data_IF_389497658613
#
_entry.id   IF_389497658613
#
_cell.length_a   1.000
_cell.length_b   1.000
_cell.length_c   1.000
_cell.angle_alpha   90.00
_cell.angle_beta   90.00
_cell.angle_gamma   90.00
#
_symmetry.space_group_name_H-M   'P 1'
#
loop_
_entity.id
_entity.type
_entity.pdbx_description
1 polymer ?
#
# COMPACT_ATOMS: atom_id res chain seq x y z
N UNK A 1 -12.18 -3.39 -35.35
CA UNK A 1 -11.65 -3.32 -33.74
C UNK A 1 -10.32 -2.08 -33.44
N UNK A 2 -11.48 -0.96 -33.36
CA UNK A 2 -9.89 0.29 -33.41
C UNK A 2 -10.23 1.03 -32.14
N UNK A 3 -8.96 1.12 -30.83
CA UNK A 3 -9.76 1.76 -29.92
C UNK A 3 -8.40 1.65 -28.76
N UNK A 4 -7.26 1.07 -28.55
CA UNK A 4 -6.08 0.42 -27.48
C UNK A 4 -5.01 1.72 -28.16
N UNK A 5 -4.70 3.04 -28.51
CA UNK A 5 -3.52 3.91 -28.77
C UNK A 5 -4.04 4.92 -27.05
N UNK A 6 -2.48 5.41 -26.93
CA UNK A 6 -2.61 6.01 -25.45
C UNK A 6 -2.53 5.31 -24.17
N UNK A 7 -1.96 4.66 -24.07
CA UNK A 7 -1.24 4.29 -22.29
C UNK A 7 0.69 4.71 -22.58
N UNK A 8 1.41 5.27 -22.24
CA UNK A 8 2.99 5.12 -21.87
C UNK A 8 2.74 3.83 -21.21
N UNK A 9 3.23 2.67 -21.63
CA UNK A 9 3.38 1.43 -21.41
C UNK A 9 5.12 1.10 -21.18
N UNK A 10 5.64 2.18 -21.09
CA UNK A 10 6.81 1.75 -20.64
C UNK A 10 7.69 1.73 -19.41
N UNK A 11 7.34 2.60 -18.49
CA UNK A 11 7.57 2.84 -17.62
C UNK A 11 7.54 1.90 -16.13
N UNK A 12 5.75 1.69 -16.53
CA UNK A 12 5.30 0.58 -15.61
C UNK A 12 6.16 -0.51 -15.40
N UNK A 13 6.33 -0.97 -16.82
CA UNK A 13 6.47 -2.66 -17.06
C UNK A 13 7.68 -3.11 -16.38
N UNK A 14 9.03 -2.41 -15.85
CA UNK A 14 10.19 -2.28 -15.42
C UNK A 14 10.22 -3.29 -13.73
N UNK A 15 9.02 -2.96 -12.96
CA UNK A 15 9.11 -3.11 -11.16
C UNK A 15 7.92 -4.00 -11.65
N UNK A 16 7.37 -4.40 -12.00
CA UNK A 16 6.43 -5.64 -12.60
C UNK A 16 6.75 -6.75 -12.20
N UNK A 17 8.29 -7.01 -12.63
CA UNK A 17 8.48 -8.88 -12.36
C UNK A 17 7.72 -9.59 -11.63
N UNK A 18 7.83 -9.38 -10.20
CA UNK A 18 7.45 -9.98 -9.34
C UNK A 18 5.87 -10.41 -9.11
N UNK A 19 5.07 -9.28 -9.28
CA UNK A 19 3.60 -9.59 -9.16
C UNK A 19 3.41 -10.19 -10.38
N UNK A 20 3.51 -9.55 -11.57
CA UNK A 20 3.38 -10.81 -12.65
C UNK A 20 3.53 -12.61 -12.93
N UNK A 21 4.84 -12.68 -12.27
CA UNK A 21 5.69 -13.77 -11.94
C UNK A 21 4.69 -14.23 -10.84
N UNK A 22 4.16 -13.75 -9.48
CA UNK A 22 3.23 -14.02 -9.22
C UNK A 22 2.14 -14.70 -9.52
N UNK A 23 1.29 -13.46 -10.43
CA UNK A 23 0.21 -14.46 -10.91
C UNK A 23 0.45 -14.96 -12.08
N UNK A 24 1.46 -15.35 -12.64
CA UNK A 24 2.43 -16.40 -13.58
C UNK A 24 1.98 -17.64 -12.88
N UNK A 25 3.11 -17.68 -11.87
CA UNK A 25 3.74 -18.87 -11.37
C UNK A 25 2.51 -19.60 -9.70
N UNK A 26 1.79 -18.64 -9.78
CA UNK A 26 0.54 -18.99 -8.01
C UNK A 26 -0.23 -19.75 -8.75
N UNK A 27 0.10 -21.35 -7.81
CA UNK A 27 -0.62 -22.34 -8.06
C UNK A 27 -2.61 -21.90 -7.62
N UNK A 28 -3.21 -20.85 -8.14
CA UNK A 28 -4.21 -20.00 -7.80
C UNK A 28 -5.34 -21.10 -8.43
N UNK A 29 -5.54 -22.26 -8.97
CA UNK A 29 -6.66 -23.17 -9.61
C UNK A 29 -7.78 -22.55 -8.71
N UNK A 30 -7.66 -22.09 -7.45
CA UNK A 30 -9.30 -21.21 -7.20
C UNK A 30 -9.09 -20.39 -6.59
N UNK A 31 -8.28 -19.56 -6.90
CA UNK A 31 -8.48 -17.77 -7.08
C UNK A 31 -8.30 -17.40 -8.71
N UNK A 32 -8.15 -18.02 -9.38
CA UNK A 32 -8.47 -17.92 -10.66
C UNK A 32 -9.71 -17.21 -10.99
N UNK A 33 -10.83 -17.47 -10.53
CA UNK A 33 -11.99 -17.54 -10.72
C UNK A 33 -12.33 -15.86 -9.76
N UNK A 34 -11.36 -15.63 -8.91
CA UNK A 34 -11.65 -14.45 -7.73
C UNK A 34 -10.56 -13.27 -8.70
N UNK A 35 -9.58 -13.77 -9.11
CA UNK A 35 -8.84 -12.79 -10.44
C UNK A 35 -9.39 -12.53 -11.37
N UNK A 36 -10.29 -13.30 -11.65
CA UNK A 36 -11.08 -12.61 -13.66
C UNK A 36 -11.68 -12.24 -13.15
N UNK A 37 -12.27 -11.74 -11.52
CA UNK A 37 -13.02 -10.34 -11.03
C UNK A 37 -12.61 -9.05 -11.85
N UNK A 38 -13.56 -8.31 -12.49
CA UNK A 38 -13.40 -7.11 -13.81
C UNK A 38 -12.54 -6.29 -12.48
N UNK A 39 -12.65 -6.28 -11.24
CA UNK A 39 -12.54 -5.35 -10.07
C UNK A 39 -11.15 -5.34 -9.87
N UNK A 40 -10.31 -6.59 -9.98
CA UNK A 40 -8.52 -6.14 -9.71
C UNK A 40 -7.94 -5.40 -10.74
N UNK A 41 -8.06 -5.70 -11.66
CA UNK A 41 -7.57 -4.53 -12.74
C UNK A 41 -8.50 -3.60 -13.59
N UNK A 42 -9.56 -3.31 -12.90
CA UNK A 42 -10.44 -2.64 -13.33
C UNK A 42 -10.56 -0.75 -12.44
N UNK A 43 -10.26 0.25 -12.95
CA UNK A 43 -9.99 1.63 -12.31
C UNK A 43 -11.79 1.50 -12.13
N UNK A 44 -12.17 1.56 -11.01
CA UNK A 44 -13.49 1.48 -10.26
C UNK A 44 -12.85 2.43 -8.93
N UNK A 45 -14.12 3.37 -8.21
CA UNK A 45 -13.70 4.15 -7.17
C UNK A 45 -13.65 3.35 -5.76
N UNK A 46 -14.17 2.39 -5.78
CA UNK A 46 -14.03 1.64 -4.50
C UNK A 46 -12.69 0.30 -4.68
N UNK A 47 -12.42 -0.12 -5.65
CA UNK A 47 -11.14 -0.93 -5.96
C UNK A 47 -9.45 -0.18 -6.19
N UNK A 48 -9.89 1.41 -6.39
CA UNK A 48 -8.81 1.86 -6.16
C UNK A 48 -8.84 2.44 -4.87
N UNK A 49 -9.66 3.04 -4.22
CA UNK A 49 -9.64 3.65 -2.70
C UNK A 49 -9.10 1.83 -1.83
N UNK A 50 -9.83 1.21 -2.15
CA UNK A 50 -9.43 -0.32 -1.31
C UNK A 50 -8.07 -0.32 -1.79
N UNK A 51 -7.24 -0.29 -2.75
CA UNK A 51 -6.03 -0.79 -2.97
C UNK A 51 -4.59 0.36 -2.51
N UNK A 52 -4.86 1.55 -2.52
CA UNK A 52 -4.28 2.69 -1.93
C UNK A 52 -4.55 2.26 -0.56
N UNK A 53 -5.26 1.76 0.47
CA UNK A 53 -5.79 1.68 1.85
C UNK A 53 -4.73 0.49 1.90
N UNK A 54 -4.91 -0.80 1.35
CA UNK A 54 -4.66 -2.14 1.82
C UNK A 54 -2.40 -1.86 1.21
N UNK A 55 -2.18 -1.22 -0.08
CA UNK A 55 -0.99 -0.99 -0.03
C UNK A 55 -0.31 0.01 1.06
N UNK A 56 -0.57 1.11 1.45
CA UNK A 56 -0.35 2.21 2.53
C UNK A 56 0.35 1.05 4.12
N UNK A 57 -1.04 0.05 4.27
CA UNK A 57 -1.33 -0.18 5.55
C UNK A 57 0.34 -1.62 5.18
N UNK A 58 0.19 -2.24 4.35
CA UNK A 58 1.05 -3.17 4.04
C UNK A 58 2.71 -2.23 4.03
N UNK A 59 2.70 -1.72 3.38
CA UNK A 59 4.04 -0.62 3.06
C UNK A 59 4.56 -0.27 4.85
N UNK A 60 3.69 -0.14 5.60
CA UNK A 60 4.47 0.58 6.71
C UNK A 60 4.35 -1.08 7.49
N UNK A 61 4.01 -2.13 7.40
CA UNK A 61 4.53 -3.22 8.56
C UNK A 61 5.78 -3.77 8.20
N UNK A 62 6.65 -3.94 9.58
CA UNK A 62 7.56 -3.93 9.21
C UNK A 62 7.97 -5.72 9.39
N UNK A 63 7.25 -6.56 8.78
CA UNK A 63 7.28 -7.66 8.61
C UNK A 63 8.31 -8.16 6.94
N UNK A 64 9.09 -9.28 6.95
CA UNK A 64 9.45 -9.87 5.97
C UNK A 64 8.21 -10.31 4.67
N UNK A 65 7.87 -10.42 3.66
CA UNK A 65 6.83 -11.14 3.04
C UNK A 65 5.57 -9.53 2.80
N UNK A 66 5.57 -8.96 3.43
CA UNK A 66 4.30 -7.73 2.98
C UNK A 66 3.46 -7.58 1.45
N UNK A 67 4.26 -8.00 0.81
CA UNK A 67 3.90 -8.14 -0.15
C UNK A 67 2.89 -8.88 -0.86
N UNK A 68 3.13 -10.46 0.15
CA UNK A 68 2.21 -11.84 -0.12
C UNK A 68 1.03 -11.19 0.54
N UNK A 69 1.15 -10.66 2.01
CA UNK A 69 -0.01 -9.95 2.81
C UNK A 69 -0.92 -9.12 1.84
N UNK A 70 -0.48 -8.05 1.52
CA UNK A 70 -1.01 -6.84 0.56
C UNK A 70 -1.91 -7.96 -0.83
N UNK A 71 -1.36 -8.78 -1.57
CA UNK A 71 -1.57 -9.76 -2.55
C UNK A 71 -3.45 -10.28 -1.82
N UNK A 72 -2.72 -11.13 -1.00
CA UNK A 72 -4.07 -12.06 -0.34
C UNK A 72 -5.14 -11.17 0.04
N UNK A 73 -5.02 -9.72 0.29
CA UNK A 73 -5.88 -8.43 1.41
C UNK A 73 -6.71 -7.94 -0.09
N UNK A 74 -5.80 -7.80 -1.47
CA UNK A 74 -6.37 -7.25 -2.74
C UNK A 74 -7.24 -8.24 -3.33
N UNK A 75 -7.02 -10.11 -3.18
CA UNK A 75 -7.63 -10.57 -3.89
C UNK A 75 -9.07 -11.22 -2.93
N UNK A 76 -8.84 -10.98 -1.73
CA UNK A 76 -9.88 -11.18 -0.72
C UNK A 76 -10.75 -10.04 -0.60
N UNK A 77 -10.80 -9.04 -0.63
CA UNK A 77 -11.63 -7.57 -0.41
C UNK A 77 -12.31 -6.61 -2.07
N UNK A 78 -11.40 -7.87 -3.05
CA UNK A 78 -11.21 -7.18 -4.42
C UNK A 78 -11.14 -5.68 -4.89
N UNK A 79 -9.84 -5.75 -4.34
CA UNK A 79 -8.57 -4.41 -4.86
C UNK A 79 -7.76 -4.19 -5.53
N UNK A 80 -8.18 -2.94 -6.56
CA UNK A 80 -6.77 -3.05 -7.89
C UNK A 80 -5.43 -3.73 -7.31
N UNK A 81 -5.09 -4.80 -7.95
CA UNK A 81 -3.76 -5.35 -7.53
C UNK A 81 -2.70 -4.16 -8.09
N UNK A 82 -2.29 -3.61 -9.17
CA UNK A 82 -1.52 -2.71 -9.82
C UNK A 82 -1.25 -1.72 -8.86
N UNK A 83 -2.09 -1.17 -8.26
CA UNK A 83 -2.02 0.70 -7.76
C UNK A 83 -2.05 -0.13 -6.32
N UNK A 84 -2.02 -1.36 -5.71
CA UNK A 84 -1.67 -1.73 -4.46
C UNK A 84 -0.23 -2.13 -4.49
N UNK A 85 0.48 -2.81 -5.13
CA UNK A 85 1.58 -2.67 -5.40
C UNK A 85 2.75 -1.61 -5.54
N UNK A 86 1.94 -1.18 -6.34
CA UNK A 86 2.92 0.88 -6.12
C UNK A 86 2.60 1.35 -4.63
N UNK A 87 1.94 1.14 -3.99
CA UNK A 87 2.35 1.98 -2.82
C UNK A 87 2.84 0.77 -1.77
N UNK A 88 2.53 -0.31 -2.25
CA UNK A 88 3.62 -1.17 -1.40
C UNK A 88 5.30 -0.74 -1.53
N UNK A 89 5.63 -0.25 -2.75
CA UNK A 89 6.66 -0.09 -2.92
C UNK A 89 7.36 1.18 -2.60
N UNK A 90 7.03 1.82 -2.34
CA UNK A 90 6.89 3.25 -1.29
C UNK A 90 7.92 3.15 -0.49
N UNK A 91 7.97 1.59 0.44
CA UNK A 91 8.72 0.84 1.53
C UNK A 91 9.92 0.72 0.93
N UNK A 92 11.01 1.27 0.11
CA UNK A 92 11.97 0.38 -0.07
C UNK A 92 13.51 0.72 0.76
N UNK A 93 14.60 -0.06 0.31
CA UNK A 93 15.66 0.18 0.99
C UNK A 93 15.78 1.47 1.88
N UNK A 94 15.85 2.69 0.53
CA UNK A 94 15.90 4.08 0.84
C UNK A 94 14.98 5.01 2.22
N UNK A 95 13.88 4.37 1.87
CA UNK A 95 12.38 4.98 2.57
C UNK A 95 12.64 4.05 4.01
N UNK A 96 13.11 2.76 4.35
CA UNK A 96 12.49 1.82 5.03
C UNK A 96 13.22 2.76 6.59
N UNK A 97 14.27 2.92 6.43
CA UNK A 97 15.26 3.56 7.33
C UNK A 97 14.69 4.65 8.40
N UNK A 98 13.75 5.83 7.35
CA UNK A 98 13.81 6.72 8.32
C UNK A 98 11.44 6.82 8.38
N UNK A 99 11.13 6.04 7.52
CA UNK A 99 9.70 5.55 7.83
C UNK A 99 9.85 4.76 9.21
N UNK A 100 10.54 4.00 9.55
CA UNK A 100 11.18 2.57 10.81
C UNK A 100 11.24 3.18 11.99
N UNK A 101 12.34 4.33 11.93
CA UNK A 101 12.95 5.52 12.99
C UNK A 101 11.50 6.00 13.48
N UNK A 102 10.48 6.56 12.40
CA UNK A 102 9.72 7.51 12.89
C UNK A 102 8.19 6.60 13.66
N UNK A 103 7.90 5.44 13.32
CA UNK A 103 7.37 4.27 14.18
C UNK A 103 7.14 4.12 14.99
N UNK A 104 8.84 3.74 15.14
CA UNK A 104 9.41 3.25 16.31
C UNK A 104 9.36 4.64 17.75
N UNK A 105 9.73 5.49 16.94
CA UNK A 105 9.72 6.85 17.86
C UNK A 105 8.16 6.88 18.60
N UNK A 106 7.26 6.99 17.36
CA UNK A 106 5.80 7.12 17.55
C UNK A 106 5.17 6.00 19.05
N UNK A 107 5.45 4.76 18.45
CA UNK A 107 5.60 3.63 19.59
C UNK A 107 6.27 3.40 20.82
N UNK A 108 7.28 4.13 21.08
CA UNK A 108 7.80 3.84 22.30
C UNK A 108 7.26 5.53 23.38
N UNK A 109 6.70 6.43 22.01
CA UNK A 109 6.03 7.52 22.88
C UNK A 109 4.71 6.90 23.35
N UNK A 110 4.18 6.68 22.73
CA UNK A 110 2.64 5.55 23.21
C UNK A 110 3.15 4.52 24.00
N UNK A 111 3.91 3.82 24.58
CA UNK A 111 4.00 2.83 25.06
C UNK A 111 4.88 3.09 26.36
N UNK A 112 5.41 4.12 26.35
CA UNK A 112 6.23 5.01 27.41
C UNK A 112 8.13 4.65 27.84
N UNK A 113 7.70 3.85 26.27
CA UNK A 113 9.38 3.02 26.80
C UNK A 113 10.61 4.04 26.65
N UNK A 114 11.96 4.15 27.21
CA UNK A 114 12.54 4.45 26.74
C UNK A 114 13.46 4.53 25.36
N UNK A 115 13.85 4.94 24.37
CA UNK A 115 14.77 5.02 23.21
C UNK A 115 15.57 4.62 23.81
N UNK A 116 16.75 3.40 23.16
CA UNK A 116 17.39 2.49 23.61
C UNK A 116 18.52 3.36 23.13
N UNK A 117 19.75 3.97 24.09
CA UNK A 117 20.76 3.88 23.71
C UNK A 117 21.98 2.80 23.37
N UNK A 118 22.26 3.18 21.59
CA UNK A 118 23.03 2.09 21.11
C UNK A 118 24.23 1.74 22.04
N UNK A 119 24.02 1.37 23.13
CA UNK A 119 25.40 0.58 24.33
C UNK A 119 25.98 -0.57 23.04
N UNK A 120 27.49 -0.55 23.09
CA UNK A 120 28.26 -1.36 21.90
C UNK A 120 28.30 -2.82 22.45
N UNK A 121 27.36 -3.27 23.56
CA UNK A 121 28.42 -4.84 23.87
C UNK A 121 26.74 -5.36 23.32
N UNK A 122 27.70 -5.89 22.00
CA UNK A 122 27.09 -7.07 21.11
C UNK A 122 26.69 -8.58 21.78
N UNK A 123 25.84 -8.98 23.09
CA UNK A 123 25.58 -10.19 23.29
C UNK A 123 24.19 -10.56 22.64
N UNK A 124 24.01 -12.29 23.26
CA UNK A 124 22.75 -12.38 22.74
C UNK A 124 21.90 -12.49 23.61
N UNK A 125 22.18 -12.07 25.05
CA UNK A 125 20.72 -11.87 25.93
C UNK A 125 20.66 -10.16 25.57
N UNK A 126 21.31 -9.35 25.06
CA UNK A 126 21.34 -8.28 24.85
C UNK A 126 20.22 -8.04 23.65
N UNK A 127 20.57 -9.19 22.36
CA UNK A 127 19.62 -8.96 21.34
C UNK A 127 18.57 -9.38 21.52
N UNK A 128 18.12 -10.73 22.59
CA UNK A 128 17.11 -10.88 23.00
C UNK A 128 15.86 -9.64 23.52
N UNK A 129 16.97 -8.87 24.37
CA UNK A 129 16.20 -8.02 25.22
C UNK A 129 16.38 -6.58 24.28
N UNK A 130 16.84 -6.39 23.43
CA UNK A 130 17.10 -5.58 22.20
C UNK A 130 15.49 -5.84 21.68
N UNK A 131 15.59 -6.81 21.18
CA UNK A 131 14.46 -7.18 20.22
C UNK A 131 13.12 -7.18 21.18
N UNK A 132 12.58 -7.20 21.90
CA UNK A 132 11.29 -7.39 22.70
C UNK A 132 11.17 -5.34 22.83
N UNK A 133 12.19 -4.38 23.10
CA UNK A 133 12.43 -3.00 23.12
C UNK A 133 12.24 -2.24 21.71
N UNK A 134 12.64 -3.16 20.78
CA UNK A 134 12.49 -2.59 20.06
C UNK A 134 10.85 -3.04 18.73
N UNK A 135 10.71 -4.24 18.79
CA UNK A 135 10.13 -4.77 17.95
C UNK A 135 8.47 -4.06 18.39
N UNK A 136 8.28 -4.25 19.72
CA UNK A 136 6.79 -3.96 20.08
C UNK A 136 6.77 -2.38 19.87
N UNK A 137 7.59 -1.56 20.35
CA UNK A 137 7.24 -0.17 20.04
C UNK A 137 7.32 0.00 18.27
N UNK A 138 8.12 -0.70 17.69
CA UNK A 138 8.18 -0.71 15.97
C UNK A 138 6.73 -0.95 15.56
N UNK A 139 6.13 -2.13 16.27
CA UNK A 139 4.88 -2.54 15.91
C UNK A 139 3.85 -1.83 15.72
N UNK A 140 3.78 -1.18 17.27
CA UNK A 140 2.65 -0.73 17.61
C UNK A 140 2.69 0.96 16.90
N UNK A 141 3.54 1.41 16.84
CA UNK A 141 4.12 2.45 15.86
C UNK A 141 3.30 2.22 14.41
N UNK A 142 4.01 1.33 13.92
CA UNK A 142 3.46 0.88 12.74
C UNK A 142 2.32 0.68 12.03
N UNK A 143 1.40 0.08 13.20
CA UNK A 143 0.41 -0.82 13.04
C UNK A 143 -0.63 0.98 13.02
N UNK A 144 0.20 1.69 14.08
CA UNK A 144 -0.88 3.07 14.36
C UNK A 144 -0.44 4.28 13.10
N UNK A 145 0.51 4.05 12.27
CA UNK A 145 0.56 4.89 11.32
C UNK A 145 -0.03 4.50 10.23
N UNK A 146 0.13 2.93 10.20
CA UNK A 146 -0.18 2.34 8.69
C UNK A 146 -2.25 2.13 8.55
N UNK A 147 -2.30 2.47 9.89
CA UNK A 147 -3.69 2.39 9.34
C UNK A 147 -4.46 3.74 9.33
N UNK A 148 -3.76 4.85 10.05
CA UNK A 148 -4.00 6.62 9.99
C UNK A 148 -3.59 7.04 8.23
N UNK A 149 -2.64 6.94 8.19
CA UNK A 149 -2.36 7.13 6.30
C UNK A 149 -3.01 6.34 5.37
N UNK A 150 -3.51 5.05 5.82
CA UNK A 150 -3.95 4.10 4.68
C UNK A 150 -5.45 4.80 4.78
N UNK A 151 -6.36 5.39 6.07
CA UNK A 151 -7.38 5.52 5.84
C UNK A 151 -7.27 7.09 5.26
N UNK A 152 -6.51 7.84 5.58
CA UNK A 152 -6.16 9.00 4.93
C UNK A 152 -6.31 9.20 3.69
N UNK A 153 -5.16 8.37 2.96
CA UNK A 153 -4.51 7.80 1.58
C UNK A 153 -6.53 7.09 1.34
N UNK A 154 -7.15 6.33 1.68
CA UNK A 154 -8.56 6.07 1.09
C UNK A 154 -9.87 7.49 1.27
N UNK A 155 -9.55 7.83 2.02
CA UNK A 155 -10.13 9.29 1.87
C UNK A 155 -9.79 10.14 0.53
N UNK A 156 -8.62 10.22 0.76
CA UNK A 156 -8.23 11.35 -0.49
C UNK A 156 -8.21 11.00 -1.79
N UNK A 157 -8.14 9.51 -2.22
CA UNK A 157 -8.89 9.06 -3.58
C UNK A 157 -10.62 9.37 -3.62
N UNK A 158 -11.19 9.04 -2.25
CA UNK A 158 -12.49 9.51 -2.62
C UNK A 158 -13.12 10.56 -2.90
N UNK A 159 -12.28 11.81 -2.30
CA UNK A 159 -12.33 13.28 -2.45
C UNK A 159 -11.82 13.39 -3.93
N UNK A 160 -10.83 12.75 -4.19
CA UNK A 160 -10.34 13.26 -5.50
C UNK A 160 -11.07 12.79 -6.68
N UNK A 161 -11.80 11.76 -6.46
CA UNK A 161 -12.51 11.00 -7.01
C UNK A 161 -13.91 11.85 -7.43
N UNK A 162 -14.74 12.48 -6.47
CA UNK A 162 -15.64 13.07 -6.33
C UNK A 162 -15.36 14.40 -7.18
N UNK A 163 -14.00 15.25 -6.38
CA UNK A 163 -13.88 16.72 -7.46
C UNK A 163 -13.89 16.84 -9.26
N UNK A 164 -13.37 15.32 -9.25
CA UNK A 164 -13.06 15.10 -10.67
C UNK A 164 -14.33 14.75 -11.47
N UNK A 165 -15.28 13.65 -10.86
CA UNK A 165 -16.65 14.02 -11.52
C UNK A 165 -17.64 15.15 -11.18
N UNK A 166 -17.31 15.94 -11.09
CA UNK A 166 -17.80 17.72 -10.65
C UNK A 166 -17.50 18.24 -11.17
N UNK A 167 -16.34 18.37 -11.30
CA UNK A 167 -15.76 19.06 -12.85
C UNK A 167 -16.32 18.77 -14.55
N UNK A 168 -15.90 17.44 -14.46
CA UNK A 168 -16.72 16.76 -15.46
C UNK A 168 -18.36 16.96 -15.72
N UNK A 169 -19.05 17.36 -14.97
CA UNK A 169 -20.40 17.75 -14.81
C UNK A 169 -20.51 19.24 -14.97
N UNK A 170 -19.58 20.13 -15.09
CA UNK A 170 -19.30 21.44 -15.03
C UNK A 170 -18.96 21.99 -16.00
N UNK A 171 -17.75 21.24 -16.52
CA UNK A 171 -17.50 21.02 -18.53
C UNK A 171 -18.72 20.67 -19.30
N UNK A 172 -19.83 19.71 -19.17
CA UNK A 172 -20.95 19.48 -19.65
C UNK A 172 -21.86 20.40 -19.71
N UNK A 173 -22.37 21.32 -18.83
CA UNK A 173 -22.98 22.37 -18.38
C UNK A 173 -22.76 23.64 -19.16
N UNK A 174 -21.18 23.40 -19.26
CA UNK A 174 -20.91 25.24 -20.14
C UNK A 174 -20.82 24.64 -21.54
N UNK A 175 -20.70 23.67 -22.14
CA UNK A 175 -21.34 23.67 -23.78
C UNK A 175 -22.50 23.25 -24.11
N UNK A 176 -23.49 22.88 -23.03
CA UNK A 176 -24.56 22.96 -23.38
C UNK A 176 -25.57 24.01 -22.97
N UNK A 177 -24.57 25.21 -22.69
CA UNK A 177 -25.07 26.22 -22.25
C UNK A 177 -24.92 27.40 -23.60
N UNK A 178 -23.51 27.24 -24.26
CA UNK A 178 -23.20 27.93 -25.38
C UNK A 178 -23.70 27.26 -26.50
N UNK A 179 -24.74 26.04 -27.15
CA UNK A 179 -25.48 25.84 -27.76
C UNK A 179 -27.01 26.59 -27.77
#
# INVERSE_FOLDING_TARGET
MKGLQFMPRKTVRRFMPDVKAFIENSALGRFKTTVNNSNLLNINRHSVSLAVYIGIFCAFMPIPGQTVLALLMCCWLGANLPIAAIFIWISNPITMPPMFYVTYRLGSTLLGTKPIALDASFSLDWLMELSNQIFLPLIVGSVLSGITLATLGYLLVLQLWRWKVVQKWEKRRDIRRDL
#
